data_IF_187968460391
#
_entry.id   IF_187968460391
#
_cell.length_a   1.000
_cell.length_b   1.000
_cell.length_c   1.000
_cell.angle_alpha   90.00
_cell.angle_beta   90.00
_cell.angle_gamma   90.00
#
_symmetry.space_group_name_H-M   'P 1'
#
loop_
_entity.id
_entity.type
_entity.pdbx_description
1 polymer ?
#
# COMPACT_ATOMS: atom_id res chain seq x y z
N UNK A 1 9.03 37.47 0.41
CA UNK A 1 9.99 36.82 0.49
C UNK A 1 10.99 37.85 -0.55
N UNK A 2 12.36 37.95 -0.73
CA UNK A 2 13.67 38.34 -1.24
C UNK A 2 14.56 37.18 -1.57
N UNK A 3 14.59 36.94 -2.52
CA UNK A 3 15.70 35.95 -3.54
C UNK A 3 16.87 36.59 -2.97
N UNK A 4 17.39 37.92 -2.09
CA UNK A 4 18.31 38.07 -1.31
C UNK A 4 18.61 37.14 0.16
N UNK A 5 17.12 36.24 0.81
CA UNK A 5 17.60 35.93 1.85
C UNK A 5 17.65 34.36 1.66
N UNK A 6 16.97 33.85 0.33
CA UNK A 6 17.79 32.49 -0.17
C UNK A 6 18.80 32.33 -0.58
N UNK A 7 19.78 33.12 -1.04
CA UNK A 7 20.96 33.53 -1.35
C UNK A 7 22.13 33.53 -0.20
N UNK A 8 21.59 34.59 0.62
CA UNK A 8 22.29 34.42 1.81
C UNK A 8 21.95 33.06 2.26
N UNK A 9 21.36 32.54 2.87
CA UNK A 9 21.57 31.31 3.55
C UNK A 9 22.21 30.09 2.77
N UNK A 10 22.00 30.05 1.83
CA UNK A 10 22.52 29.14 0.88
C UNK A 10 24.48 29.22 0.42
N UNK A 11 24.55 30.57 0.65
CA UNK A 11 26.04 31.01 0.91
C UNK A 11 26.95 30.40 2.19
N UNK A 12 25.92 30.78 3.07
CA UNK A 12 26.20 30.55 4.69
C UNK A 12 26.58 29.09 4.78
N UNK A 13 25.73 27.84 4.18
CA UNK A 13 25.59 26.58 3.99
C UNK A 13 27.15 26.36 3.55
N UNK A 14 27.27 26.96 2.21
CA UNK A 14 28.50 26.65 1.09
C UNK A 14 29.54 27.67 1.88
N UNK A 15 29.86 28.19 2.64
CA UNK A 15 30.67 28.99 3.30
C UNK A 15 31.15 27.85 4.60
N UNK A 16 30.39 26.90 4.89
CA UNK A 16 30.24 26.18 6.34
C UNK A 16 29.92 26.56 7.54
N UNK A 17 29.14 27.51 7.53
CA UNK A 17 29.24 27.76 8.97
C UNK A 17 27.71 27.47 9.28
N UNK A 18 26.87 26.82 8.44
CA UNK A 18 25.46 26.11 8.30
C UNK A 18 25.72 24.60 7.57
N UNK A 19 24.79 24.07 8.58
CA UNK A 19 24.20 22.13 7.81
C UNK A 19 23.16 22.80 6.78
N UNK A 20 22.92 21.89 5.67
CA UNK A 20 21.38 21.89 4.90
C UNK A 20 20.35 21.63 6.07
N UNK A 21 20.28 20.75 6.92
CA UNK A 21 19.21 19.81 7.52
C UNK A 21 19.28 21.42 8.87
N UNK A 22 19.91 22.43 8.81
CA UNK A 22 19.73 23.37 9.91
C UNK A 22 19.06 24.86 9.47
N UNK A 23 18.92 24.81 7.93
CA UNK A 23 17.82 25.69 7.05
C UNK A 23 16.72 25.86 7.72
N UNK A 24 15.97 25.51 8.75
CA UNK A 24 15.15 25.22 8.87
C UNK A 24 14.54 26.03 10.84
N UNK A 25 16.33 25.92 11.16
CA UNK A 25 16.46 26.86 12.54
C UNK A 25 16.30 28.24 12.24
N UNK A 26 16.80 29.00 10.76
CA UNK A 26 17.01 30.18 10.36
C UNK A 26 15.68 30.69 9.59
N UNK A 27 14.49 30.02 8.69
CA UNK A 27 13.61 30.08 8.32
C UNK A 27 12.46 29.40 8.33
N UNK A 28 11.55 30.04 7.36
CA UNK A 28 10.43 29.06 7.28
C UNK A 28 10.49 28.25 6.20
N UNK A 29 9.96 26.97 6.45
CA UNK A 29 10.29 25.87 5.87
C UNK A 29 10.24 26.08 4.01
N UNK A 30 9.25 26.84 3.65
CA UNK A 30 9.72 27.03 1.95
C UNK A 30 10.92 27.70 1.87
N UNK A 31 11.20 29.04 2.45
CA UNK A 31 12.83 28.96 2.19
C UNK A 31 13.93 28.55 2.53
N UNK A 32 13.63 27.51 3.37
CA UNK A 32 14.53 26.45 3.89
C UNK A 32 14.67 25.88 2.61
N UNK A 33 13.59 25.15 1.90
CA UNK A 33 13.78 24.58 0.95
C UNK A 33 13.81 25.07 -0.67
N UNK A 34 14.01 26.67 -0.56
CA UNK A 34 14.30 27.49 -1.73
C UNK A 34 15.47 27.47 -1.48
N UNK A 35 16.52 27.82 -0.26
CA UNK A 35 17.91 28.05 -0.31
C UNK A 35 18.66 26.40 -0.64
N UNK A 36 17.97 25.15 0.07
CA UNK A 36 18.72 23.91 -0.21
C UNK A 36 18.37 23.70 -1.91
N UNK A 37 17.17 23.82 -2.23
CA UNK A 37 17.10 23.93 -4.19
C UNK A 37 18.09 24.81 -4.96
N UNK A 38 18.34 26.18 -3.90
CA UNK A 38 19.78 26.72 -4.85
C UNK A 38 21.00 26.50 -4.60
N UNK A 39 21.41 25.90 -3.65
CA UNK A 39 22.02 25.48 -3.57
C UNK A 39 23.02 24.39 -4.28
N UNK A 40 22.20 23.04 -4.58
CA UNK A 40 21.89 22.36 -5.25
C UNK A 40 22.07 23.00 -6.67
N UNK A 41 21.05 23.59 -7.59
CA UNK A 41 21.22 24.11 -9.02
C UNK A 41 22.41 24.60 -9.12
N UNK A 42 23.49 25.85 -8.20
CA UNK A 42 24.32 25.94 -8.89
C UNK A 42 25.21 24.93 -8.54
N UNK A 43 25.59 23.75 -7.35
CA UNK A 43 26.20 22.51 -7.62
C UNK A 43 26.59 22.12 -8.56
N UNK A 44 25.43 21.69 -9.62
CA UNK A 44 24.77 20.86 -10.54
C UNK A 44 24.61 21.65 -11.37
N UNK A 45 24.39 22.84 -11.71
CA UNK A 45 24.04 23.36 -13.05
C UNK A 45 22.70 22.62 -13.37
N UNK A 46 21.68 22.24 -12.48
CA UNK A 46 20.30 21.65 -12.98
C UNK A 46 19.48 23.08 -13.16
N UNK A 47 18.51 22.80 -14.00
CA UNK A 47 17.13 23.60 -13.99
C UNK A 47 16.64 22.86 -12.47
N UNK A 48 15.93 23.36 -11.82
CA UNK A 48 14.70 22.97 -10.95
C UNK A 48 13.75 23.64 -10.52
N UNK A 49 13.62 24.57 -11.60
CA UNK A 49 12.03 25.34 -11.88
C UNK A 49 10.93 24.50 -11.51
N UNK A 50 10.96 23.02 -12.46
CA UNK A 50 8.88 22.50 -11.90
C UNK A 50 9.60 21.77 -10.43
N UNK A 51 10.56 21.45 -10.18
CA UNK A 51 10.88 20.96 -8.74
C UNK A 51 10.53 21.78 -7.69
N UNK A 52 10.91 23.19 -7.63
CA UNK A 52 10.71 24.11 -7.03
C UNK A 52 8.99 25.16 -7.34
N UNK A 53 8.25 24.65 -8.21
CA UNK A 53 6.69 25.02 -8.48
C UNK A 53 5.49 24.21 -8.37
N UNK A 54 5.82 23.77 -6.71
CA UNK A 54 4.60 22.97 -6.24
C UNK A 54 3.96 24.21 -5.36
N UNK A 55 2.24 23.77 -5.65
CA UNK A 55 1.24 24.00 -4.82
C UNK A 55 0.72 24.23 -3.09
N UNK A 56 1.90 23.62 -2.58
CA UNK A 56 1.62 23.78 -1.12
C UNK A 56 2.56 24.03 -0.33
N UNK A 57 2.07 24.21 1.02
CA UNK A 57 3.54 25.12 2.14
C UNK A 57 4.20 23.84 2.44
N UNK A 58 5.88 24.43 2.24
CA UNK A 58 6.72 23.12 2.64
C UNK A 58 6.62 22.42 4.05
N UNK A 59 5.79 23.42 4.46
CA UNK A 59 5.32 22.76 6.51
C UNK A 59 4.69 21.55 6.24
N UNK A 60 3.75 21.76 5.26
CA UNK A 60 2.70 20.54 5.18
C UNK A 60 3.56 19.12 4.83
N UNK A 61 4.47 18.80 4.37
CA UNK A 61 5.33 18.23 4.47
C UNK A 61 6.83 17.63 5.34
N UNK A 62 6.45 18.21 6.68
CA UNK A 62 7.65 18.58 7.30
C UNK A 62 7.54 16.68 8.23
N UNK A 63 6.58 16.58 8.43
CA UNK A 63 6.37 15.18 8.55
C UNK A 63 7.33 13.99 7.42
N UNK A 64 7.44 14.45 6.38
CA UNK A 64 7.09 13.59 5.29
C UNK A 64 8.44 13.27 4.46
N UNK A 65 9.30 14.35 5.17
CA UNK A 65 10.78 14.37 4.37
C UNK A 65 11.40 15.30 4.73
N UNK A 66 12.51 15.03 4.68
CA UNK A 66 13.95 15.81 5.05
C UNK A 66 14.62 16.27 4.31
N UNK A 67 15.00 17.60 4.08
CA UNK A 67 16.06 18.23 2.92
C UNK A 67 15.44 18.30 2.07
N UNK A 68 14.01 18.60 2.15
CA UNK A 68 13.08 19.19 1.10
C UNK A 68 13.88 19.75 -0.09
N UNK A 69 13.47 20.04 -1.35
CA UNK A 69 14.14 20.82 -2.23
C UNK A 69 13.09 21.05 -3.07
N UNK A 70 11.58 20.51 -3.26
CA UNK A 70 10.35 20.53 -3.68
C UNK A 70 9.74 19.25 -3.89
N UNK A 71 9.34 18.93 -4.51
CA UNK A 71 8.41 18.11 -4.55
C UNK A 71 8.34 17.68 -6.54
N UNK A 72 8.36 16.30 -6.68
CA UNK A 72 7.84 15.42 -8.02
C UNK A 72 6.36 15.76 -8.07
N UNK A 73 6.23 15.79 -9.46
CA UNK A 73 4.94 15.80 -10.38
C UNK A 73 4.60 14.44 -10.82
N UNK A 74 3.97 14.09 -10.42
CA UNK A 74 3.03 12.55 -11.14
C UNK A 74 1.70 12.88 -11.90
N UNK A 75 1.17 12.65 -12.76
CA UNK A 75 0.49 12.71 -13.44
C UNK A 75 -0.76 11.78 -13.03
N UNK A 76 -2.11 12.38 -12.40
CA UNK A 76 -3.18 12.14 -12.16
C UNK A 76 -4.36 12.28 -12.74
N UNK A 77 -5.37 10.96 -12.43
CA UNK A 77 -6.46 10.85 -13.67
C UNK A 77 -7.14 10.44 -12.13
N UNK A 78 -8.70 9.68 -13.15
CA UNK A 78 -9.55 9.34 -12.51
C UNK A 78 -10.11 8.14 -13.23
N UNK A 79 -10.55 6.99 -12.56
CA UNK A 79 -11.48 6.28 -12.78
C UNK A 79 -12.95 5.96 -12.52
N UNK A 80 -13.91 5.63 -12.72
CA UNK A 80 -14.94 5.53 -12.35
C UNK A 80 -16.56 6.15 -13.34
N UNK A 81 -17.83 6.10 -12.40
CA UNK A 81 -18.01 5.61 -11.41
C UNK A 81 -17.99 3.99 -11.65
N UNK A 82 -17.36 3.68 -10.94
CA UNK A 82 -16.81 2.08 -9.76
C UNK A 82 -18.14 1.55 -8.96
N UNK A 83 -18.81 0.95 -9.04
CA UNK A 83 -19.88 0.43 -8.48
C UNK A 83 -19.19 -0.38 -7.48
N UNK A 84 -19.60 -0.40 -6.03
CA UNK A 84 -18.86 -1.13 -5.31
C UNK A 84 -20.01 -1.47 -4.09
N UNK A 85 -20.74 -2.80 -4.58
CA UNK A 85 -21.25 -3.26 -2.85
C UNK A 85 -20.20 -4.47 -2.06
N UNK A 86 -19.75 -3.38 -0.73
CA UNK A 86 -19.09 -3.86 -0.20
C UNK A 86 -18.95 -4.05 1.65
N UNK A 87 -18.40 -4.68 2.22
CA UNK A 87 -18.61 -4.47 3.71
C UNK A 87 -18.68 -2.89 4.42
N UNK A 88 -17.80 -2.19 3.68
CA UNK A 88 -17.62 -0.93 4.13
C UNK A 88 -17.51 -0.01 3.55
N UNK A 89 -17.33 0.02 2.10
CA UNK A 89 -17.34 0.55 0.74
C UNK A 89 -18.98 0.96 0.20
N UNK A 90 -19.81 1.39 -0.26
CA UNK A 90 -21.51 1.51 -0.77
C UNK A 90 -21.54 2.45 -1.76
N UNK A 91 -21.80 2.10 -3.26
CA UNK A 91 -22.55 3.11 -4.47
C UNK A 91 -21.44 2.87 -4.94
N UNK A 92 -21.35 4.34 -5.99
CA UNK A 92 -19.98 4.74 -7.07
C UNK A 92 -19.06 5.81 -6.52
N UNK A 93 -17.79 5.20 -6.39
CA UNK A 93 -17.02 5.32 -6.81
C UNK A 93 -16.19 6.23 -7.80
N UNK A 94 -15.29 6.91 -7.87
CA UNK A 94 -14.32 7.60 -8.65
C UNK A 94 -13.32 7.22 -8.10
N UNK A 95 -12.06 6.43 -8.30
CA UNK A 95 -10.83 6.09 -7.77
C UNK A 95 -9.87 7.01 -8.59
N UNK A 96 -9.45 7.71 -7.82
CA UNK A 96 -7.38 8.64 -8.41
C UNK A 96 -6.87 7.72 -8.83
N UNK A 97 -6.39 7.79 -9.65
CA UNK A 97 -4.78 7.12 -9.73
C UNK A 97 -3.82 8.06 -10.83
N UNK A 98 -2.66 7.37 -10.12
CA UNK A 98 -1.19 8.47 -9.98
C UNK A 98 -0.31 7.49 -11.06
N UNK A 99 0.14 8.17 -12.32
CA UNK A 99 1.14 7.26 -13.35
C UNK A 99 1.46 8.25 -14.11
N UNK A 100 2.90 7.63 -14.61
CA UNK A 100 3.20 7.92 -15.82
C UNK A 100 3.58 6.95 -16.60
N UNK A 101 2.78 5.54 -16.44
CA UNK A 101 2.36 4.60 -17.53
C UNK A 101 0.99 4.62 -18.25
N UNK A 102 1.68 5.15 -19.70
CA UNK A 102 0.36 5.43 -20.94
C UNK A 102 -0.57 4.07 -20.77
N UNK A 103 -1.78 4.42 -21.19
CA UNK A 103 -3.16 3.68 -21.32
C UNK A 103 -3.33 3.03 -19.77
N UNK A 104 -2.95 3.26 -18.91
CA UNK A 104 -2.82 2.04 -17.50
C UNK A 104 -4.52 2.64 -17.45
N UNK A 105 -4.60 3.93 -16.77
CA UNK A 105 -6.07 4.80 -16.67
C UNK A 105 -6.92 4.18 -17.68
N UNK A 106 -6.92 4.47 -18.94
CA UNK A 106 -8.16 3.86 -19.66
C UNK A 106 -8.16 1.97 -19.81
N UNK A 107 -7.28 1.66 -19.32
CA UNK A 107 -7.80 0.01 -19.46
C UNK A 107 -8.15 -0.03 -17.85
N UNK A 108 -8.03 0.48 -17.01
CA UNK A 108 -8.77 0.01 -16.12
C UNK A 108 -9.94 0.89 -16.19
N UNK A 109 -10.65 1.72 -16.25
CA UNK A 109 -11.83 2.50 -16.64
C UNK A 109 -12.53 2.06 -17.68
N UNK A 110 -11.70 1.06 -18.91
CA UNK A 110 -12.63 0.08 -19.98
C UNK A 110 -13.58 -1.29 -18.55
N UNK A 111 -12.46 -2.06 -17.77
CA UNK A 111 -13.06 -2.70 -16.82
C UNK A 111 -13.72 -2.12 -15.92
N UNK A 112 -14.10 -0.89 -15.11
CA UNK A 112 -15.00 -0.29 -14.41
C UNK A 112 -16.30 -0.59 -15.17
N UNK A 113 -15.61 0.42 -16.51
CA UNK A 113 -17.35 0.21 -17.63
C UNK A 113 -17.67 -0.84 -17.48
N UNK A 114 -16.94 -2.31 -17.72
CA UNK A 114 -18.01 -3.56 -17.96
C UNK A 114 -18.40 -3.79 -16.55
N UNK A 115 -17.84 -3.57 -15.15
CA UNK A 115 -18.53 -4.11 -13.93
C UNK A 115 -19.07 -3.31 -13.74
N UNK A 116 -19.53 -2.00 -14.06
CA UNK A 116 -20.70 -1.42 -13.68
C UNK A 116 -21.69 -1.77 -15.27
N UNK A 117 -21.46 -1.62 -16.26
CA UNK A 117 -22.98 -2.65 -16.78
C UNK A 117 -23.14 -3.90 -16.37
N UNK A 118 -22.53 -4.70 -15.75
CA UNK A 118 -22.56 -6.26 -15.08
C UNK A 118 -23.41 -5.86 -13.73
N UNK A 119 -23.60 -4.69 -13.10
CA UNK A 119 -24.21 -4.35 -12.22
C UNK A 119 -23.51 -3.88 -10.76
N UNK A 120 -22.14 -4.11 -11.02
CA UNK A 120 -21.09 -3.19 -10.06
C UNK A 120 -20.29 -5.02 -9.46
N UNK A 121 -19.82 -4.53 -8.60
CA UNK A 121 -18.24 -5.54 -7.99
C UNK A 121 -18.92 -5.54 -6.69
N UNK A 122 -18.78 -7.06 -6.06
CA UNK A 122 -18.75 -7.09 -4.52
C UNK A 122 -17.65 -7.25 -4.23
N UNK A 123 -17.28 -6.57 -2.94
CA UNK A 123 -16.07 -6.34 -2.40
C UNK A 123 -16.22 -6.80 -0.73
N UNK A 124 -15.04 -7.33 -0.34
CA UNK A 124 -15.54 -7.53 1.46
C UNK A 124 -13.63 -7.69 1.91
N UNK A 125 -13.39 -7.06 2.66
CA UNK A 125 -12.28 -7.37 4.01
C UNK A 125 -12.67 -8.57 4.51
N UNK A 126 -11.63 -10.03 4.47
CA UNK A 126 -11.43 -10.98 4.96
C UNK A 126 -10.60 -11.15 6.45
N UNK A 127 -10.09 -10.20 6.63
CA UNK A 127 -8.97 -10.05 7.84
C UNK A 127 -8.30 -9.16 7.83
N UNK A 128 -7.96 -8.38 9.00
CA UNK A 128 -7.56 -6.87 8.77
C UNK A 128 -6.42 -6.90 10.16
N UNK A 129 -5.65 -6.83 10.04
CA UNK A 129 -4.04 -7.41 11.31
C UNK A 129 -2.35 -6.56 10.51
N UNK A 130 -2.09 -5.17 10.99
CA UNK A 130 -1.15 -5.12 10.58
C UNK A 130 0.28 -5.67 11.60
N UNK A 131 1.19 -6.20 11.05
CA UNK A 131 2.12 -6.98 11.59
C UNK A 131 3.88 -6.58 12.08
N UNK A 132 4.09 -6.55 12.81
CA UNK A 132 5.59 -6.32 13.74
C UNK A 132 6.22 -7.38 14.19
N UNK A 133 7.94 -7.95 13.65
CA UNK A 133 7.85 -9.31 14.17
C UNK A 133 9.44 -9.42 14.66
N UNK A 134 10.04 -8.93 15.99
CA UNK A 134 10.97 -8.95 16.40
C UNK A 134 11.94 -9.95 16.38
N UNK A 135 12.91 -10.21 16.54
CA UNK A 135 13.81 -11.19 17.03
C UNK A 135 14.66 -11.17 18.37
N UNK A 136 14.65 -12.30 18.93
CA UNK A 136 15.17 -12.21 19.86
C UNK A 136 16.74 -14.02 19.64
N UNK A 137 17.17 -13.57 20.37
CA UNK A 137 18.18 -14.52 20.92
C UNK A 137 18.35 -15.18 22.36
N UNK A 138 18.75 -16.50 22.04
CA UNK A 138 18.49 -17.35 23.47
C UNK A 138 19.77 -18.61 23.48
N UNK A 139 20.30 -19.06 24.78
CA UNK A 139 21.23 -20.19 24.90
C UNK A 139 21.36 -20.82 24.06
N UNK A 140 19.90 -21.57 24.01
CA UNK A 140 19.55 -22.94 22.91
C UNK A 140 17.99 -23.48 22.70
N UNK A 141 17.77 -24.24 21.84
CA UNK A 141 16.39 -24.63 21.71
C UNK A 141 15.72 -24.91 22.66
N UNK A 142 16.06 -25.37 23.73
CA UNK A 142 15.33 -25.58 24.88
C UNK A 142 14.50 -24.24 25.86
N UNK A 143 15.50 -22.99 25.67
CA UNK A 143 15.13 -21.87 25.76
C UNK A 143 14.13 -21.39 24.91
N UNK A 144 14.94 -21.45 23.69
CA UNK A 144 13.78 -20.91 22.84
C UNK A 144 12.63 -22.19 22.86
N UNK A 145 12.57 -22.85 23.20
CA UNK A 145 11.06 -23.65 23.15
C UNK A 145 10.20 -23.17 24.62
N UNK A 146 10.66 -22.68 25.95
CA UNK A 146 10.46 -22.20 27.01
C UNK A 146 9.95 -20.71 26.82
N UNK A 147 10.55 -19.77 25.66
CA UNK A 147 10.20 -17.95 25.49
C UNK A 147 8.54 -18.57 24.53
N UNK A 148 8.49 -19.43 23.53
CA UNK A 148 7.84 -19.88 22.90
C UNK A 148 6.53 -20.04 23.34
N UNK A 149 6.52 -21.07 24.79
CA UNK A 149 5.45 -21.59 25.46
C UNK A 149 5.06 -20.42 25.94
N UNK A 150 5.71 -19.81 26.95
CA UNK A 150 5.36 -18.70 27.68
C UNK A 150 4.94 -17.18 26.76
N UNK A 151 5.30 -16.54 25.78
CA UNK A 151 4.60 -15.72 24.32
C UNK A 151 2.89 -16.41 24.78
N UNK A 152 2.76 -17.83 24.34
CA UNK A 152 1.08 -18.34 24.13
C UNK A 152 0.69 -18.50 24.97
N UNK A 153 1.11 -18.26 26.69
CA UNK A 153 0.54 -18.52 28.08
C UNK A 153 -0.02 -16.64 28.32
N UNK A 154 0.97 -16.02 27.54
CA UNK A 154 0.99 -14.53 28.39
C UNK A 154 0.29 -13.76 27.26
N UNK A 155 -0.57 -13.67 26.04
CA UNK A 155 -0.82 -12.89 25.27
C UNK A 155 -1.19 -11.98 26.03
N UNK A 156 -2.17 -12.08 26.96
CA UNK A 156 -2.98 -11.00 27.13
C UNK A 156 -2.07 -10.25 28.20
N UNK A 157 -1.19 -10.26 28.70
CA UNK A 157 0.11 -9.62 29.82
C UNK A 157 1.39 -8.83 28.55
N UNK A 158 1.80 -9.37 27.53
CA UNK A 158 1.77 -8.40 26.40
C UNK A 158 0.37 -7.50 25.70
N UNK A 159 -0.41 -8.00 25.58
CA UNK A 159 -1.28 -7.03 25.13
C UNK A 159 -1.57 -5.69 25.69
N UNK A 160 -1.59 -5.70 27.23
CA UNK A 160 -1.64 -4.70 28.09
C UNK A 160 -0.64 -4.09 28.30
N UNK A 161 0.82 -4.52 28.04
CA UNK A 161 2.10 -3.32 27.72
C UNK A 161 1.73 -2.82 26.39
N UNK A 162 1.61 -3.64 25.14
CA UNK A 162 1.89 -3.04 24.06
C UNK A 162 0.58 -1.67 24.04
N UNK A 163 -0.65 -2.15 24.38
CA UNK A 163 -1.90 -1.05 24.30
C UNK A 163 -1.55 0.22 25.38
N UNK A 164 -1.01 0.04 26.61
CA UNK A 164 -0.64 1.06 26.94
C UNK A 164 -0.06 2.38 26.02
N UNK A 165 0.52 1.83 24.85
CA UNK A 165 1.52 3.10 24.48
C UNK A 165 0.49 3.36 23.04
N UNK A 166 -0.67 3.46 22.98
CA UNK A 166 -1.49 3.62 22.16
C UNK A 166 -2.95 3.87 22.95
N UNK A 167 -4.01 4.85 21.84
CA UNK A 167 -5.19 4.56 21.73
C UNK A 167 -6.22 4.44 21.27
N UNK A 168 -5.50 3.87 20.19
CA UNK A 168 -6.50 2.84 18.83
C UNK A 168 -6.16 1.61 18.75
N UNK A 169 -4.57 1.29 19.19
CA UNK A 169 -4.07 0.19 18.62
C UNK A 169 -4.71 -1.22 19.50
N UNK A 170 -4.91 -2.05 19.05
CA UNK A 170 -5.22 -3.39 19.91
C UNK A 170 -4.51 -4.91 19.56
N UNK A 171 -3.91 -5.53 20.18
CA UNK A 171 -2.76 -6.29 19.99
C UNK A 171 -4.37 -8.04 19.79
N UNK A 172 -3.94 -8.09 18.92
CA UNK A 172 -4.71 -9.43 18.39
C UNK A 172 -4.35 -10.37 18.56
N UNK A 173 -3.45 -11.09 18.20
CA UNK A 173 -2.16 -12.71 18.84
C UNK A 173 -0.83 -11.89 18.56
N UNK A 174 -0.09 -13.08 19.06
CA UNK A 174 1.24 -13.36 18.67
C UNK A 174 1.78 -15.00 18.47
N UNK A 175 2.33 -14.81 17.44
CA UNK A 175 2.69 -16.05 16.89
C UNK A 175 4.31 -16.82 17.40
N UNK A 176 4.73 -17.48 17.88
CA UNK A 176 5.82 -17.39 17.55
C UNK A 176 6.62 -18.22 16.72
N UNK A 177 7.89 -18.21 15.98
CA UNK A 177 8.47 -18.82 15.14
C UNK A 177 10.16 -19.01 15.60
N UNK A 178 10.25 -20.25 15.91
CA UNK A 178 11.66 -20.46 16.42
C UNK A 178 12.62 -21.18 15.26
N UNK A 179 13.69 -21.17 15.06
CA UNK A 179 15.15 -20.84 14.00
C UNK A 179 16.05 -21.24 14.95
N UNK A 180 16.72 -22.29 15.55
CA UNK A 180 17.90 -22.39 16.25
C UNK A 180 17.64 -21.56 17.55
N UNK A 181 18.45 -21.29 18.01
CA UNK A 181 18.67 -19.83 18.73
C UNK A 181 17.95 -18.87 18.85
N UNK A 182 17.53 -18.66 17.64
CA UNK A 182 16.48 -17.48 17.49
C UNK A 182 14.94 -17.37 17.50
N UNK A 183 14.28 -16.38 18.14
CA UNK A 183 12.64 -16.76 18.18
C UNK A 183 12.63 -15.33 17.88
N UNK A 184 11.56 -15.67 16.63
CA UNK A 184 11.23 -14.13 16.21
C UNK A 184 9.43 -14.64 16.51
N UNK A 185 8.42 -13.12 17.04
CA UNK A 185 7.71 -13.54 17.11
C UNK A 185 6.46 -12.10 16.59
N UNK A 186 6.21 -12.82 16.32
CA UNK A 186 5.37 -11.94 15.10
C UNK A 186 3.75 -11.62 15.73
N UNK A 187 3.88 -10.32 15.96
CA UNK A 187 2.47 -9.65 16.90
C UNK A 187 1.68 -9.28 15.74
N UNK A 188 0.12 -9.47 15.86
CA UNK A 188 -0.64 -8.88 14.86
C UNK A 188 -1.20 -8.01 15.45
N UNK A 189 -1.54 -6.96 15.23
CA UNK A 189 -2.53 -5.25 15.58
C UNK A 189 -3.73 -4.99 14.56
N UNK A 190 -4.77 -4.71 15.17
CA UNK A 190 -5.61 -4.12 14.51
C UNK A 190 -5.28 -2.25 14.78
N UNK A 191 -5.33 -1.53 14.11
CA UNK A 191 -4.65 -0.28 13.64
C UNK A 191 -5.85 0.05 13.00
N UNK A 192 -6.77 0.15 13.45
CA UNK A 192 -8.34 0.81 12.18
C UNK A 192 -7.47 1.47 11.45
N UNK A 193 -7.96 3.00 11.44
CA UNK A 193 -8.09 3.90 9.81
C UNK A 193 -6.62 3.73 9.59
N UNK A 194 -5.51 3.80 10.76
CA UNK A 194 -4.52 4.01 10.01
C UNK A 194 -3.54 2.87 9.30
N UNK A 195 -2.81 2.99 8.46
CA UNK A 195 -1.43 1.81 8.44
C UNK A 195 -0.66 1.26 9.58
N UNK A 196 -0.41 1.73 10.35
CA UNK A 196 -0.60 1.66 12.02
C UNK A 196 1.26 1.08 12.17
N UNK A 197 2.02 1.31 10.96
CA UNK A 197 3.24 0.51 11.05
C UNK A 197 4.20 1.66 12.49
N UNK A 198 3.92 2.61 12.57
CA UNK A 198 4.91 3.40 13.41
C UNK A 198 3.90 2.85 15.12
N UNK A 199 2.57 2.82 15.64
CA UNK A 199 2.09 2.54 16.20
C UNK A 199 2.60 1.26 16.57
N UNK A 200 2.43 -0.02 15.78
CA UNK A 200 3.11 -1.54 16.25
C UNK A 200 4.57 -1.62 16.12
N UNK A 201 5.28 -0.50 15.91
CA UNK A 201 6.28 -0.39 16.40
C UNK A 201 6.76 -0.06 17.53
N UNK A 202 6.24 0.86 18.22
CA UNK A 202 6.18 1.64 19.71
C UNK A 202 5.55 0.50 20.38
N UNK A 203 4.51 -0.16 20.52
CA UNK A 203 3.88 -1.17 20.85
C UNK A 203 4.34 -2.06 21.21
N UNK A 204 5.21 -2.84 20.00
CA UNK A 204 6.01 -3.98 20.21
C UNK A 204 7.21 -3.91 21.20
N UNK A 205 7.79 -2.48 20.95
CA UNK A 205 8.80 -2.77 21.67
C UNK A 205 8.69 -2.76 23.33
N UNK A 206 7.67 -2.13 23.51
CA UNK A 206 6.80 -2.08 24.80
C UNK A 206 6.40 -3.93 25.42
N UNK A 207 6.09 -4.78 24.50
CA UNK A 207 6.05 -5.98 24.71
C UNK A 207 6.67 -6.44 24.74
N UNK A 208 7.85 -5.91 24.40
CA UNK A 208 9.45 -6.85 24.27
C UNK A 208 10.12 -6.87 25.46
N UNK A 209 10.23 -5.15 26.03
CA UNK A 209 10.86 -5.12 27.77
C UNK A 209 9.86 -6.20 28.34
N UNK A 210 8.59 -6.70 28.14
CA UNK A 210 7.97 -7.91 29.32
C UNK A 210 8.66 -9.42 28.56
N UNK A 211 8.63 -9.66 27.43
CA UNK A 211 9.63 -10.68 27.30
C UNK A 211 11.12 -11.06 27.86
N UNK A 212 11.67 -10.05 27.86
CA UNK A 212 13.16 -10.12 27.86
C UNK A 212 12.88 -10.13 29.50
N UNK A 213 12.39 -9.55 30.27
CA UNK A 213 12.11 -9.34 31.58
C UNK A 213 11.50 -10.71 32.66
N UNK A 214 11.21 -11.42 31.50
CA UNK A 214 9.97 -12.67 32.25
C UNK A 214 10.67 -14.17 31.77
N UNK A 215 11.53 -13.65 30.48
CA UNK A 215 12.03 -14.76 30.11
C UNK A 215 13.90 -14.82 29.66
N UNK A 216 14.26 -16.02 29.20
CA UNK A 216 15.89 -15.56 28.78
C UNK A 216 16.30 -15.18 27.28
N UNK A 217 15.09 -14.78 26.66
CA UNK A 217 15.20 -13.83 25.55
C UNK A 217 15.53 -12.37 25.35
N UNK A 218 17.04 -12.81 25.18
CA UNK A 218 17.51 -11.11 24.36
C UNK A 218 17.42 -10.52 23.29
N UNK A 219 16.56 -9.19 22.73
CA UNK A 219 16.07 -8.56 21.97
C UNK A 219 17.39 -8.47 20.80
N UNK A 220 17.44 -8.66 19.74
CA UNK A 220 18.25 -8.40 18.87
C UNK A 220 18.06 -7.30 17.97
N UNK A 221 16.42 -7.36 17.25
CA UNK A 221 16.27 -6.15 16.53
C UNK A 221 14.45 -6.49 16.76
N UNK A 222 13.91 -5.37 16.87
CA UNK A 222 12.35 -5.31 16.62
C UNK A 222 12.12 -5.55 15.18
N UNK A 223 12.38 -5.68 14.21
CA UNK A 223 12.22 -5.95 13.02
C UNK A 223 13.33 -7.05 12.14
N UNK A 224 12.74 -8.93 13.26
CA UNK A 224 13.53 -9.46 12.27
C UNK A 224 12.85 -10.06 11.14
N UNK A 225 12.63 -9.13 10.61
CA UNK A 225 11.68 -9.36 8.69
C UNK A 225 10.92 -10.36 8.88
N UNK A 226 10.38 -10.92 9.91
CA UNK A 226 9.24 -12.15 9.59
C UNK A 226 7.84 -11.45 9.70
N UNK A 227 8.24 -10.05 9.94
CA UNK A 227 6.73 -9.27 9.68
C UNK A 227 5.79 -9.29 8.22
N UNK A 228 5.96 -9.82 7.22
CA UNK A 228 7.64 -9.12 6.99
C UNK A 228 7.02 -7.68 5.57
N UNK A 229 8.20 -6.31 6.26
CA UNK A 229 7.62 -5.52 5.76
C UNK A 229 8.29 -4.88 4.22
N UNK A 230 7.93 -4.57 3.08
CA UNK A 230 8.88 -3.71 2.03
C UNK A 230 9.79 -4.92 1.34
N UNK A 231 8.96 -6.51 1.36
CA UNK A 231 10.09 -7.33 1.03
C UNK A 231 8.77 -8.50 0.63
N UNK A 232 9.20 -9.24 -0.58
CA UNK A 232 8.58 -10.43 -1.05
C UNK A 232 8.43 -11.61 -0.14
N UNK A 233 7.33 -11.87 0.31
CA UNK A 233 7.31 -12.72 1.38
C UNK A 233 6.20 -13.81 1.66
N UNK A 234 6.36 -14.98 1.86
CA UNK A 234 5.40 -15.80 1.48
C UNK A 234 4.35 -16.23 2.58
N UNK A 235 5.11 -15.53 4.26
CA UNK A 235 3.73 -15.45 5.19
C UNK A 235 3.26 -14.38 4.84
N UNK A 236 3.44 -12.78 3.89
CA UNK A 236 2.02 -12.51 4.06
C UNK A 236 1.11 -12.78 3.29
N UNK A 237 1.34 -13.43 2.00
CA UNK A 237 0.80 -14.17 0.71
C UNK A 237 -0.18 -15.59 2.10
N UNK A 238 0.45 -16.04 3.04
CA UNK A 238 -0.23 -17.30 3.40
C UNK A 238 -1.27 -16.85 4.80
N UNK A 239 -0.75 -15.50 5.38
CA UNK A 239 -1.03 -15.59 6.99
C UNK A 239 -1.92 -13.96 6.63
N UNK A 240 -1.84 -13.52 5.44
CA UNK A 240 -1.89 -12.32 5.24
C UNK A 240 -1.25 -11.04 6.45
N UNK A 241 -1.20 -9.39 5.94
CA UNK A 241 -0.80 -8.61 6.61
C UNK A 241 -1.40 -7.41 6.14
N UNK A 242 -1.87 -6.49 7.09
CA UNK A 242 -3.06 -5.41 6.71
C UNK A 242 -4.20 -5.81 6.61
N UNK A 243 -5.27 -5.42 5.43
CA UNK A 243 -6.11 -5.91 4.83
C UNK A 243 -5.72 -6.97 3.67
N UNK A 244 -6.83 -8.46 4.20
CA UNK A 244 -6.86 -9.31 2.82
C UNK A 244 -7.69 -8.92 2.68
N UNK A 245 -8.15 -8.69 1.33
CA UNK A 245 -9.63 -8.23 0.66
C UNK A 245 -9.80 -9.16 -0.50
N UNK A 246 -11.11 -8.98 -0.75
CA UNK A 246 -11.40 -9.52 -2.03
C UNK A 246 -12.10 -9.27 -2.45
N UNK A 247 -12.27 -8.81 -3.97
CA UNK A 247 -12.98 -7.90 -5.16
C UNK A 247 -14.06 -9.31 -5.71
N UNK A 248 -15.24 -9.17 -6.67
CA UNK A 248 -15.70 -10.31 -7.50
C UNK A 248 -16.78 -9.26 -8.34
N UNK A 249 -17.32 -9.80 -9.20
CA UNK A 249 -18.08 -9.71 -10.47
C UNK A 249 -18.47 -10.82 -10.93
N UNK A 250 -19.89 -11.15 -11.68
CA UNK A 250 -20.15 -11.68 -12.71
C UNK A 250 -20.45 -11.23 -14.11
N UNK A 251 -20.38 -11.00 -14.68
CA UNK A 251 -20.40 -10.39 -16.27
C UNK A 251 -20.90 -11.60 -17.16
N UNK A 252 -22.34 -11.15 -17.67
CA UNK A 252 -23.06 -11.63 -18.59
C UNK A 252 -22.09 -11.98 -20.18
N UNK A 253 -22.28 -13.17 -20.44
CA UNK A 253 -21.48 -13.08 -21.84
C UNK A 253 -21.30 -12.37 -22.80
N UNK A 254 -22.98 -12.06 -23.31
CA UNK A 254 -22.52 -10.82 -24.41
C UNK A 254 -22.08 -9.73 -23.90
N UNK A 255 -21.78 -8.93 -22.73
CA UNK A 255 -21.18 -8.05 -21.93
C UNK A 255 -19.62 -8.51 -22.28
N UNK A 256 -19.27 -9.12 -22.17
CA UNK A 256 -17.34 -9.77 -22.25
C UNK A 256 -17.66 -9.72 -23.54
N UNK A 257 -18.50 -10.28 -24.60
CA UNK A 257 -18.13 -10.08 -26.36
C UNK A 257 -18.20 -8.69 -26.84
N UNK A 258 -19.28 -8.12 -26.24
CA UNK A 258 -19.46 -6.28 -26.67
C UNK A 258 -18.38 -5.51 -25.95
N UNK A 259 -18.01 -5.48 -25.34
CA UNK A 259 -17.37 -4.78 -24.30
C UNK A 259 -15.83 -4.79 -24.01
N UNK A 260 -15.37 -6.10 -24.01
CA UNK A 260 -13.64 -7.20 -24.10
C UNK A 260 -13.27 -7.49 -25.23
N UNK A 261 -14.17 -7.53 -26.23
CA UNK A 261 -13.74 -7.66 -27.66
C UNK A 261 -12.83 -9.28 -27.27
N UNK A 262 -13.70 -10.20 -26.65
CA UNK A 262 -13.14 -11.74 -26.62
C UNK A 262 -14.35 -12.52 -25.74
N UNK A 263 -14.01 -13.46 -25.77
CA UNK A 263 -14.95 -14.57 -25.18
C UNK A 263 -14.72 -15.09 -23.61
N UNK A 264 -15.90 -15.18 -22.88
CA UNK A 264 -15.50 -16.12 -21.21
C UNK A 264 -14.81 -16.79 -21.28
N UNK A 265 -14.38 -17.93 -22.09
CA UNK A 265 -13.57 -19.04 -22.34
C UNK A 265 -12.51 -18.93 -22.52
N UNK A 266 -12.03 -17.75 -23.61
CA UNK A 266 -10.66 -17.11 -24.14
C UNK A 266 -10.01 -16.45 -22.93
N UNK A 267 -10.76 -16.01 -21.99
CA UNK A 267 -10.42 -15.00 -20.56
C UNK A 267 -9.51 -15.94 -19.50
N UNK A 268 -10.67 -17.03 -19.62
CA UNK A 268 -10.68 -18.17 -18.15
C UNK A 268 -9.23 -18.77 -19.00
N UNK A 269 -9.15 -19.13 -20.13
CA UNK A 269 -7.50 -19.64 -20.65
C UNK A 269 -6.63 -19.36 -20.58
N UNK A 270 -6.72 -17.89 -21.18
CA UNK A 270 -5.28 -16.41 -20.39
C UNK A 270 -5.32 -16.71 -19.02
N UNK A 271 -5.82 -16.49 -18.30
CA UNK A 271 -5.82 -16.30 -16.41
C UNK A 271 -5.22 -17.72 -16.42
N UNK A 272 -5.69 -19.00 -16.58
CA UNK A 272 -5.08 -20.56 -16.22
C UNK A 272 -3.96 -20.29 -16.75
N UNK A 273 -3.62 -20.51 -18.13
CA UNK A 273 -2.38 -20.30 -18.45
C UNK A 273 -1.43 -18.89 -17.80
N UNK A 274 -1.25 -18.24 -17.92
CA UNK A 274 -0.78 -16.77 -17.35
C UNK A 274 -0.64 -16.91 -15.82
N UNK A 275 -1.39 -16.34 -15.14
CA UNK A 275 -1.53 -15.92 -14.23
C UNK A 275 -1.57 -17.18 -13.14
N UNK A 276 -1.81 -18.57 -13.41
CA UNK A 276 -1.58 -19.49 -12.89
C UNK A 276 -0.56 -20.38 -13.22
N UNK A 277 -0.26 -21.08 -14.23
CA UNK A 277 0.52 -21.95 -14.61
C UNK A 277 2.13 -21.45 -15.11
N UNK A 278 1.93 -20.35 -15.59
CA UNK A 278 3.13 -19.31 -15.57
C UNK A 278 3.59 -18.78 -13.94
N UNK A 279 3.15 -18.36 -13.44
CA UNK A 279 3.03 -17.62 -12.20
C UNK A 279 4.07 -18.85 -11.13
N UNK A 280 3.21 -20.06 -11.14
CA UNK A 280 3.54 -21.36 -10.41
C UNK A 280 5.22 -21.48 -11.18
N UNK A 281 5.12 -21.94 -12.60
CA UNK A 281 6.86 -21.77 -13.20
C UNK A 281 7.56 -21.18 -12.40
N UNK A 282 7.68 -19.63 -12.76
CA UNK A 282 8.01 -19.13 -11.84
C UNK A 282 8.56 -18.86 -10.58
N UNK A 283 7.65 -19.34 -9.85
CA UNK A 283 8.06 -19.74 -8.44
C UNK A 283 7.41 -18.31 -7.95
N UNK A 284 6.43 -17.48 -8.24
CA UNK A 284 5.76 -16.39 -8.33
C UNK A 284 5.05 -15.71 -7.13
N UNK A 285 4.69 -15.25 -6.44
CA UNK A 285 3.98 -14.48 -4.98
C UNK A 285 2.60 -14.34 -5.37
N UNK A 286 2.83 -13.88 -6.56
CA UNK A 286 1.36 -13.07 -7.20
C UNK A 286 0.98 -13.65 -8.24
N UNK A 287 -0.02 -14.15 -8.48
CA UNK A 287 -1.37 -15.10 -9.46
C UNK A 287 -2.59 -14.40 -9.79
N UNK A 288 -1.38 -13.30 -10.73
CA UNK A 288 -2.27 -11.64 -11.06
C UNK A 288 -1.60 -11.49 -12.33
N UNK A 289 -2.59 -10.09 -13.50
CA UNK A 289 -1.96 -10.13 -14.42
C UNK A 289 -0.56 -8.56 -14.13
N UNK A 290 -1.25 -7.62 -13.31
CA UNK A 290 -1.03 -6.82 -13.32
C UNK A 290 -1.67 -5.89 -11.72
N UNK A 291 -2.19 -6.30 -10.97
CA UNK A 291 -2.81 -6.01 -9.80
C UNK A 291 -1.64 -4.57 -9.05
N UNK A 292 -0.27 -5.39 -9.67
CA UNK A 292 0.73 -4.12 -8.78
C UNK A 292 0.64 -2.68 -9.32
N UNK A 293 0.30 -2.55 -10.79
CA UNK A 293 -0.07 -1.61 -11.71
C UNK A 293 -1.14 -0.18 -11.10
N UNK A 294 -2.37 -1.26 -10.75
CA UNK A 294 -3.21 -0.49 -10.07
C UNK A 294 -3.21 0.27 -8.67
N UNK A 295 -2.47 -1.22 -7.61
CA UNK A 295 -2.28 -0.40 -6.16
C UNK A 295 -1.09 0.46 -6.32
N UNK A 296 -0.26 0.76 -7.01
CA UNK A 296 0.87 1.35 -6.85
C UNK A 296 0.32 3.08 -7.58
N UNK A 297 -0.85 2.70 -8.44
CA UNK A 297 -1.22 4.11 -8.93
C UNK A 297 -2.17 4.95 -7.53
N UNK A 298 -3.06 3.99 -7.15
CA UNK A 298 -3.88 4.30 -6.10
C UNK A 298 -3.19 4.54 -5.13
N UNK A 299 -1.70 3.90 -4.66
CA UNK A 299 -1.51 4.39 -3.32
C UNK A 299 -0.48 5.60 -3.64
N UNK A 300 -0.22 5.66 -4.64
CA UNK A 300 0.92 7.17 -5.25
C UNK A 300 -0.56 8.47 -5.42
N UNK A 301 -1.31 8.07 -5.63
CA UNK A 301 -2.76 8.90 -5.63
C UNK A 301 -2.89 9.74 -4.53
N UNK A 302 -3.58 8.30 -3.44
CA UNK A 302 -4.22 8.72 -2.37
C UNK A 302 -2.90 8.62 -0.72
N UNK A 303 -1.82 8.51 -0.98
CA UNK A 303 -1.13 8.92 -0.15
C UNK A 303 -0.40 7.78 1.29
N UNK A 304 -0.48 6.61 0.09
CA UNK A 304 0.12 5.34 1.10
C UNK A 304 1.47 5.06 0.73
N UNK A 305 1.61 4.27 1.62
CA UNK A 305 3.34 4.22 1.38
C UNK A 305 3.54 3.50 0.27
N UNK A 306 4.13 4.10 -0.64
CA UNK A 306 4.10 3.34 -2.09
C UNK A 306 5.56 2.06 -2.50
N UNK A 307 6.39 1.84 -1.02
CA UNK A 307 7.02 0.58 -1.23
C UNK A 307 6.10 -0.88 -0.50
N UNK A 308 5.12 -0.48 -0.15
CA UNK A 308 4.30 -1.79 0.19
C UNK A 308 3.71 -2.28 -0.96
N UNK A 309 4.09 -1.54 -2.08
CA UNK A 309 3.25 -2.29 -3.22
C UNK A 309 4.16 -4.03 -3.70
N UNK A 310 5.00 -3.88 -2.83
CA UNK A 310 5.54 -5.36 -2.54
C UNK A 310 4.55 -6.40 -2.57
N UNK A 311 3.96 -5.83 -1.11
CA UNK A 311 2.85 -6.74 -0.44
C UNK A 311 1.75 -7.05 -1.25
N UNK A 312 1.17 -5.16 -1.59
CA UNK A 312 0.16 -5.42 -2.09
C UNK A 312 -0.24 -5.96 -3.66
N UNK A 313 0.88 -6.32 -4.01
CA UNK A 313 1.02 -6.77 -5.16
C UNK A 313 0.55 -8.17 -4.99
N UNK A 314 0.36 -9.15 -4.12
CA UNK A 314 0.74 -10.34 -3.81
C UNK A 314 -1.26 -10.78 -4.13
N UNK A 315 -1.69 -10.79 -4.97
CA UNK A 315 -3.16 -11.03 -5.58
C UNK A 315 -2.94 -12.24 -6.45
N UNK A 316 -4.23 -12.65 -6.37
CA UNK A 316 -4.35 -13.68 -6.92
C UNK A 316 -5.42 -13.73 -8.01
N UNK A 317 -5.81 -13.91 -8.94
CA UNK A 317 -6.85 -13.98 -10.11
C UNK A 317 -7.86 -14.83 -10.23
N UNK A 318 -8.93 -15.46 -9.75
CA UNK A 318 -9.81 -16.29 -10.21
C UNK A 318 -10.93 -16.07 -11.29
N UNK A 319 -11.36 -16.71 -12.54
CA UNK A 319 -12.14 -16.58 -13.81
C UNK A 319 -12.24 -17.78 -13.96
N UNK A 320 -13.26 -17.71 -13.90
CA UNK A 320 -14.58 -19.37 -14.52
C UNK A 320 -15.43 -18.69 -15.28
N UNK A 321 -15.91 -19.69 -16.85
CA UNK A 321 -16.99 -19.62 -17.26
C UNK A 321 -17.41 -20.34 -16.30
N UNK A 322 -19.31 -19.62 -16.22
CA UNK A 322 -20.42 -20.35 -15.06
C UNK A 322 -21.45 -19.97 -16.35
N UNK A 323 -22.61 -20.73 -16.08
CA UNK A 323 -23.65 -20.93 -16.95
C UNK A 323 -24.35 -19.23 -17.39
N UNK A 324 -24.08 -18.40 -16.37
CA UNK A 324 -24.94 -17.24 -16.60
C UNK A 324 -23.91 -15.97 -16.71
N UNK A 325 -22.58 -16.23 -16.92
CA UNK A 325 -21.17 -15.50 -17.41
C UNK A 325 -19.93 -15.44 -16.87
N UNK A 326 -19.34 -14.68 -17.42
CA UNK A 326 -18.14 -14.77 -16.90
C UNK A 326 -17.65 -14.11 -15.37
N UNK A 327 -17.26 -15.50 -14.37
CA UNK A 327 -16.92 -15.21 -12.80
C UNK A 327 -15.84 -14.86 -13.44
N UNK A 328 -15.01 -13.47 -11.86
CA UNK A 328 -13.94 -13.13 -12.16
C UNK A 328 -13.27 -12.58 -10.87
N UNK A 329 -12.75 -12.61 -10.04
CA UNK A 329 -12.34 -12.27 -8.62
C UNK A 329 -10.82 -12.01 -8.66
N UNK A 330 -10.57 -11.23 -7.59
CA UNK A 330 -9.29 -10.59 -7.28
C UNK A 330 -8.97 -10.96 -5.88
N UNK A 331 -8.62 -11.63 -5.04
CA UNK A 331 -7.99 -11.53 -3.82
C UNK A 331 -6.96 -11.05 -3.34
N UNK A 332 -6.42 -10.14 -2.80
CA UNK A 332 -5.11 -9.21 -2.57
C UNK A 332 -4.76 -9.77 -1.09
N UNK A 333 -3.55 -10.83 -1.05
CA UNK A 333 -3.54 -11.35 0.90
C UNK A 333 -2.89 -10.08 1.74
N UNK A 334 -2.19 -9.26 1.03
CA UNK A 334 -1.85 -8.30 2.18
C UNK A 334 -1.78 -7.15 1.58
N UNK A 335 -2.63 -6.23 1.81
CA UNK A 335 -3.01 -4.50 1.13
C UNK A 335 -2.35 -3.41 1.99
N UNK A 336 -1.53 -3.51 2.44
CA UNK A 336 -1.24 -2.22 3.64
C UNK A 336 -2.07 -1.03 3.28
N UNK A 337 -2.84 -0.39 3.71
CA UNK A 337 -3.81 1.00 3.67
C UNK A 337 -3.88 1.70 5.05
N UNK A 338 -4.28 2.48 4.67
CA UNK A 338 -4.58 3.78 5.80
C UNK A 338 -5.25 5.12 5.21
N UNK A 339 -6.09 5.53 5.91
CA UNK A 339 -6.60 6.94 5.49
C UNK A 339 -6.31 7.92 6.45
N UNK A 340 -5.72 7.56 7.46
CA UNK A 340 -4.95 8.66 8.46
C UNK A 340 -3.66 8.56 8.51
N UNK A 341 -2.55 9.78 8.85
CA UNK A 341 -1.02 9.25 9.10
C UNK A 341 -0.31 9.38 7.87
N UNK A 342 0.73 9.23 7.62
CA UNK A 342 1.65 9.23 6.76
C UNK A 342 1.41 10.56 5.78
N UNK A 343 1.62 9.64 4.14
CA UNK A 343 1.46 10.28 3.10
C UNK A 343 -0.09 11.05 2.83
N UNK A 344 -0.91 10.97 3.89
CA UNK A 344 -2.31 10.42 3.53
C UNK A 344 -2.83 12.26 3.89
N UNK A 345 -1.83 12.90 4.51
CA UNK A 345 -2.22 14.42 5.36
C UNK A 345 -1.92 15.21 4.09
N UNK A 346 -1.03 15.04 3.15
CA UNK A 346 -0.04 15.48 2.13
C UNK A 346 -1.69 15.89 1.41
N UNK A 347 -1.37 17.75 0.54
CA UNK A 347 -2.78 18.58 0.14
C UNK A 347 -3.07 17.64 -0.88
N UNK A 348 -2.51 17.27 -2.02
CA UNK A 348 -3.11 16.37 -2.89
C UNK A 348 -3.51 15.10 -2.69
N UNK A 349 -2.98 14.59 -1.76
CA UNK A 349 -3.29 13.01 -1.23
C UNK A 349 -4.95 12.77 -0.80
N UNK A 350 -4.66 14.08 0.22
CA UNK A 350 -5.86 14.49 0.79
C UNK A 350 -7.38 14.94 0.42
N UNK A 351 -6.82 15.58 -1.14
CA UNK A 351 -7.88 15.83 -1.81
C UNK A 351 -8.25 14.43 -2.63
N UNK A 352 -7.83 13.76 -3.21
CA UNK A 352 -7.90 12.31 -3.69
C UNK A 352 -8.74 11.47 -2.42
N UNK A 353 -8.46 11.55 -1.40
CA UNK A 353 -9.12 10.63 -0.28
C UNK A 353 -10.56 11.21 -0.22
N UNK A 354 -10.66 12.49 -0.40
CA UNK A 354 -11.98 13.47 -0.31
C UNK A 354 -12.99 12.92 -1.19
N UNK A 355 -12.21 12.56 -2.45
CA UNK A 355 -13.26 12.18 -3.88
C UNK A 355 -13.75 11.12 -3.81
N UNK A 356 -13.00 10.17 -3.14
CA UNK A 356 -13.15 8.87 -2.83
C UNK A 356 -14.56 9.03 -1.69
N UNK A 357 -14.40 9.70 -0.58
CA UNK A 357 -15.72 10.15 0.61
C UNK A 357 -14.49 9.29 2.00
N UNK A 358 -13.42 8.99 1.91
CA UNK A 358 -12.65 8.23 3.03
C UNK A 358 -11.79 8.61 3.36
N UNK A 359 -11.13 10.15 3.24
CA UNK A 359 -10.54 11.22 4.14
C UNK A 359 -10.58 10.65 5.76
N UNK A 360 -9.59 10.78 6.61
CA UNK A 360 -9.26 10.56 8.00
C UNK A 360 -9.81 9.29 8.80
N UNK A 361 -10.49 9.14 10.50
CA UNK A 361 -10.45 8.27 10.55
C UNK A 361 -12.18 8.08 10.44
N UNK A 362 -12.70 6.51 10.44
CA UNK A 362 -14.12 6.26 9.80
C UNK A 362 -14.88 6.34 11.02
N UNK A 363 -15.98 5.92 11.10
CA UNK A 363 -16.95 6.03 12.08
C UNK A 363 -18.12 4.16 11.69
N UNK A 364 -17.77 3.15 12.22
CA UNK A 364 -17.05 3.37 13.38
C UNK A 364 -15.48 3.18 12.93
N UNK A 365 -14.64 3.45 13.58
CA UNK A 365 -13.31 3.13 13.66
C UNK A 365 -12.95 1.87 12.68
N UNK A 366 -11.79 2.28 11.92
CA UNK A 366 -11.63 1.24 10.70
C UNK A 366 -12.50 1.20 9.65
N UNK A 367 -13.48 0.94 9.38
CA UNK A 367 -14.08 1.54 8.59
C UNK A 367 -13.69 2.15 6.68
N UNK A 368 -13.36 3.59 7.21
CA UNK A 368 -12.44 4.24 6.26
C UNK A 368 -11.23 3.39 5.29
N UNK A 369 -10.48 2.68 6.32
CA UNK A 369 -9.13 1.85 5.68
C UNK A 369 -9.87 0.66 4.75
N UNK A 370 -11.35 -0.06 5.83
CA UNK A 370 -11.40 -0.98 5.16
C UNK A 370 -12.44 -0.56 4.20
N UNK A 371 -13.43 0.41 3.79
CA UNK A 371 -13.63 0.90 2.30
C UNK A 371 -12.78 1.64 1.74
N UNK A 372 -11.63 1.85 1.81
CA UNK A 372 -10.37 2.17 0.98
C UNK A 372 -9.86 0.71 0.24
N UNK A 373 -9.72 -0.08 1.14
CA UNK A 373 -8.91 -1.62 0.68
C UNK A 373 -10.30 -2.21 -0.19
N UNK A 374 -11.48 -2.38 -0.24
CA UNK A 374 -12.48 -2.70 -0.81
C UNK A 374 -12.59 -2.16 -2.26
N UNK A 375 -12.21 -0.90 -2.49
CA UNK A 375 -12.18 0.26 -3.90
C UNK A 375 -11.25 -0.16 -4.44
N UNK A 376 -10.21 -0.09 -3.70
CA UNK A 376 -8.46 -0.78 -4.41
C UNK A 376 -8.86 -1.95 -4.98
N UNK A 377 -9.30 -2.99 -4.33
CA UNK A 377 -9.67 -4.23 -4.77
C UNK A 377 -10.57 -4.31 -6.03
N UNK A 378 -11.65 -3.61 -6.12
CA UNK A 378 -12.68 -3.27 -6.92
C UNK A 378 -11.73 -2.98 -8.51
N UNK A 379 -11.21 -1.72 -8.32
CA UNK A 379 -10.00 -0.93 -9.11
C UNK A 379 -9.25 -2.24 -9.81
N UNK A 380 -8.56 -3.31 -8.86
CA UNK A 380 -7.42 -3.93 -9.51
C UNK A 380 -8.08 -4.99 -10.25
N UNK A 381 -9.39 -5.65 -10.01
CA UNK A 381 -10.61 -6.55 -10.50
C UNK A 381 -10.67 -5.85 -11.62
N UNK A 382 -11.12 -4.85 -11.98
CA UNK A 382 -11.19 -4.04 -13.36
C UNK A 382 -10.01 -3.92 -13.85
N UNK A 383 -9.00 -3.95 -13.77
CA UNK A 383 -7.65 -3.46 -14.40
C UNK A 383 -6.97 -5.28 -14.90
N UNK A 384 -7.60 -6.20 -14.12
CA UNK A 384 -7.48 -7.51 -14.23
C UNK A 384 -8.29 -8.05 -15.40
N UNK A 385 -9.38 -7.91 -15.03
CA UNK A 385 -10.54 -8.14 -16.29
C UNK A 385 -10.25 -7.44 -17.72
N UNK A 386 -9.59 -5.98 -17.76
CA UNK A 386 -9.66 -5.57 -18.87
C UNK A 386 -8.15 -6.01 -19.81
N UNK A 387 -7.25 -5.90 -18.90
CA UNK A 387 -5.62 -6.97 -19.25
C UNK A 387 -5.67 -7.93 -19.82
N UNK A 388 -7.01 -8.80 -19.15
CA UNK A 388 -6.65 -10.57 -19.58
C UNK A 388 -7.40 -10.44 -20.68
N UNK A 389 -8.60 -9.86 -20.92
CA UNK A 389 -9.08 -9.40 -21.93
C UNK A 389 -8.29 -8.79 -23.41
N UNK A 390 -7.60 -7.96 -23.05
CA UNK A 390 -6.46 -7.37 -24.09
C UNK A 390 -5.57 -8.77 -24.32
N UNK A 391 -5.37 -9.41 -23.77
CA UNK A 391 -4.29 -10.64 -23.78
C UNK A 391 -5.10 -11.88 -24.37
N UNK A 392 -6.41 -12.03 -24.12
CA UNK A 392 -6.73 -13.35 -24.70
C UNK A 392 -7.25 -12.95 -26.49
N UNK A 393 -8.16 -11.41 -26.12
CA UNK A 393 -8.04 -11.15 -27.87
C UNK A 393 -6.71 -11.03 -28.36
N UNK A 394 -7.16 -10.72 -30.51
CA UNK A 394 -6.13 -10.88 -31.18
C UNK A 394 -5.03 -9.09 -30.96
N UNK A 395 -5.43 -8.52 -30.55
CA UNK A 395 -4.88 -7.25 -30.54
C UNK A 395 -4.06 -6.47 -29.63
N UNK A 396 -3.49 -7.29 -28.56
CA UNK A 396 -2.18 -6.87 -27.46
C UNK A 396 -1.42 -6.12 -28.25
N UNK A 397 -0.80 -5.95 -29.12
CA UNK A 397 0.52 -5.71 -29.87
C UNK A 397 -0.20 -3.91 -30.83
N UNK A 398 -1.71 -3.68 -30.46
CA UNK A 398 -1.93 -2.76 -31.34
C UNK A 398 -2.30 -1.51 -30.54
N UNK A 399 -2.95 -1.90 -28.92
CA UNK A 399 -2.86 -0.70 -28.20
C UNK A 399 -2.34 -0.07 -27.42
N UNK A 400 -0.79 -1.04 -27.49
CA UNK A 400 0.12 -0.07 -26.71
C UNK A 400 1.11 0.54 -27.72
N UNK A 401 0.97 0.33 -28.83
CA UNK A 401 1.83 0.94 -29.82
C UNK A 401 0.93 2.56 -30.21
N UNK A 402 -0.24 2.37 -30.01
CA UNK A 402 -1.21 3.96 -30.15
C UNK A 402 -1.08 4.38 -29.57
N UNK A 403 -1.42 4.11 -28.00
CA UNK A 403 -1.38 4.98 -26.73
C UNK A 403 -0.06 5.18 -25.75
N UNK A 404 1.08 4.50 -25.83
CA UNK A 404 2.14 4.37 -25.17
C UNK A 404 3.20 4.98 -25.86
N UNK A 405 3.34 5.54 -26.64
CA UNK A 405 4.86 6.40 -27.12
C UNK A 405 4.39 7.92 -26.97
#
# INVERSE_FOLDING_TARGET
>A
MTDSDVVALAERVRDGELRRYELEDHADPDTAAAARRHLLAEETDADLSAVGDYTFDAAAAESNIENMVGAAQVPMGVVGPLPVDGGAAEGDHHLPLATSEGALLASVNRGVSTIRNAGGATARVLKSGMTRAPVFRVEDVAEAGEVSAWVREHVDTLADAAESTTSHGELQDVTPYVVGDSVFLRFSYDTKDAMGMNMATIATEAACDIVESETPADLVALSGNLCSDKKPAAINAVEGRGRTVAADVLIPHEQVEERLDTTSDAIVEANTRKNLVGSAKAGALGFNAHAANVVAAAFLALGQDIAQVVEGSNAITTVDAREDGLYASVTIASLEVGTVGGGTGLPTQSEALDVLGYSGGGDPAGSNADALAEVIAAGALAGELSLLAALSSRHLSSAHADLGR
#
